data_IF_763629443961
#
_entry.id   IF_763629443961
#
_cell.length_a   1.000
_cell.length_b   1.000
_cell.length_c   1.000
_cell.angle_alpha   90.00
_cell.angle_beta   90.00
_cell.angle_gamma   90.00
#
_symmetry.space_group_name_H-M   'P 1'
#
loop_
_entity.id
_entity.type
_entity.pdbx_description
1 polymer ?
#
# COMPACT_ATOMS: atom_id res chain seq x y z
N UNK A 1 21.46 17.40 10.76
CA UNK A 1 22.13 16.87 9.43
C UNK A 1 21.95 17.57 7.91
N UNK A 2 22.99 17.13 7.49
CA UNK A 2 23.44 18.17 5.96
C UNK A 2 22.68 17.13 5.30
N UNK A 3 22.06 18.25 4.42
CA UNK A 3 20.97 17.62 3.32
C UNK A 3 21.65 16.43 2.08
N UNK A 4 21.12 15.62 2.32
CA UNK A 4 21.45 14.70 1.15
C UNK A 4 20.53 14.86 -0.39
N UNK A 5 21.09 14.49 -0.98
CA UNK A 5 20.86 14.01 -2.33
C UNK A 5 20.18 12.75 -2.71
N UNK A 6 19.24 12.34 -3.12
CA UNK A 6 18.23 11.16 -3.18
C UNK A 6 18.02 10.39 -4.55
N UNK A 7 18.31 9.56 -5.09
CA UNK A 7 17.77 8.94 -5.92
C UNK A 7 16.79 8.32 -5.51
N UNK A 8 15.66 7.78 -6.01
CA UNK A 8 14.69 7.10 -5.68
C UNK A 8 14.05 6.22 -7.28
N UNK A 9 13.87 4.45 -7.27
CA UNK A 9 14.11 3.77 -7.95
C UNK A 9 12.68 2.98 -7.50
N UNK A 10 11.95 2.80 -8.79
CA UNK A 10 10.76 1.80 -8.56
C UNK A 10 9.71 2.39 -9.61
N UNK A 11 8.36 1.79 -9.71
CA UNK A 11 7.18 2.41 -10.92
C UNK A 11 6.83 3.90 -10.36
N UNK A 12 6.70 4.72 -11.07
CA UNK A 12 5.95 6.75 -10.48
C UNK A 12 5.10 6.77 -11.18
N UNK A 13 4.25 7.68 -10.76
CA UNK A 13 3.34 8.27 -12.08
C UNK A 13 3.35 8.98 -13.39
N UNK A 14 2.97 8.62 -14.06
CA UNK A 14 1.63 8.02 -14.03
C UNK A 14 1.07 7.06 -14.20
N UNK A 15 1.86 6.10 -13.73
CA UNK A 15 1.97 4.67 -13.37
C UNK A 15 0.89 4.77 -12.10
N UNK A 16 -0.53 3.95 -13.05
CA UNK A 16 -1.35 3.47 -12.17
C UNK A 16 -1.29 2.14 -11.31
N UNK A 17 -0.43 2.32 -9.92
CA UNK A 17 -0.31 1.38 -9.44
C UNK A 17 0.34 2.16 -7.64
N UNK A 18 -0.11 1.27 -6.69
CA UNK A 18 -0.06 1.87 -5.25
C UNK A 18 1.44 2.18 -5.38
N UNK A 19 2.42 1.84 -5.89
CA UNK A 19 3.96 1.55 -5.21
C UNK A 19 4.29 2.98 -6.01
N UNK A 20 3.42 3.34 -7.03
CA UNK A 20 4.00 4.69 -7.31
C UNK A 20 3.70 5.52 -7.14
N UNK A 21 2.57 5.65 -6.27
CA UNK A 21 2.19 6.68 -5.38
C UNK A 21 3.05 6.52 -3.95
N UNK A 22 3.06 5.47 -3.74
CA UNK A 22 4.14 6.07 -2.81
C UNK A 22 5.63 6.60 -2.59
N UNK A 23 6.08 5.95 -3.80
CA UNK A 23 7.59 6.39 -3.82
C UNK A 23 7.29 8.01 -4.43
N UNK A 24 6.04 8.73 -5.06
CA UNK A 24 5.91 9.84 -5.33
C UNK A 24 5.77 10.63 -3.86
N UNK A 25 4.83 9.82 -3.18
CA UNK A 25 4.73 10.44 -1.57
C UNK A 25 5.82 10.51 -0.40
N UNK A 26 6.52 9.56 -0.97
CA UNK A 26 7.71 9.91 0.04
C UNK A 26 8.75 10.82 -0.42
N UNK A 27 9.36 10.92 -1.65
CA UNK A 27 9.97 11.75 -2.55
C UNK A 27 9.39 13.24 -2.26
N UNK A 28 8.06 13.16 -2.15
CA UNK A 28 7.37 14.78 -1.37
C UNK A 28 7.90 14.80 -0.04
N UNK A 29 7.63 13.74 0.93
CA UNK A 29 8.04 13.97 2.52
C UNK A 29 9.11 14.57 2.54
N UNK A 30 10.12 14.08 1.51
CA UNK A 30 11.50 14.05 2.34
C UNK A 30 12.06 15.52 2.05
N UNK A 31 11.72 15.66 0.74
CA UNK A 31 11.73 17.11 -0.05
C UNK A 31 13.48 17.35 -0.03
N UNK A 32 14.41 16.21 -0.53
CA UNK A 32 15.71 16.24 -0.56
C UNK A 32 16.14 17.72 -1.64
N UNK A 33 17.10 18.45 -1.10
CA UNK A 33 17.75 19.34 -2.19
C UNK A 33 17.87 19.03 -3.56
N UNK A 34 18.02 18.24 -3.86
CA UNK A 34 18.28 17.38 -5.29
C UNK A 34 17.78 15.88 -5.46
N UNK A 35 16.80 15.58 -6.12
CA UNK A 35 16.36 14.22 -6.23
C UNK A 35 16.05 13.69 -8.06
N UNK A 36 16.34 12.41 -7.97
CA UNK A 36 16.13 11.53 -9.17
C UNK A 36 15.33 10.94 -9.05
N UNK A 37 14.30 10.74 -9.83
CA UNK A 37 13.62 9.47 -9.97
C UNK A 37 13.67 8.56 -11.22
N UNK A 38 14.27 7.46 -11.25
CA UNK A 38 14.41 6.41 -11.91
C UNK A 38 13.53 5.52 -12.14
N UNK A 39 12.91 5.76 -13.32
CA UNK A 39 11.13 5.32 -13.40
C UNK A 39 11.67 3.64 -13.98
N UNK A 40 10.79 2.93 -13.39
CA UNK A 40 10.61 1.58 -13.57
C UNK A 40 9.81 1.15 -14.70
N UNK A 41 9.09 0.15 -16.20
CA UNK A 41 8.24 0.43 -16.86
C UNK A 41 8.40 -0.78 -17.78
N UNK A 42 7.38 -1.38 -18.02
CA UNK A 42 7.05 -2.35 -18.94
C UNK A 42 7.13 -2.07 -20.36
N UNK A 43 6.89 -1.21 -20.82
CA UNK A 43 6.40 -0.61 -21.89
C UNK A 43 7.05 1.01 -22.27
N UNK A 44 6.81 1.68 -22.78
CA UNK A 44 7.51 3.05 -22.79
C UNK A 44 6.26 3.89 -22.75
N UNK A 45 6.15 4.77 -21.89
CA UNK A 45 5.07 5.62 -21.30
C UNK A 45 5.72 7.26 -21.69
N UNK A 46 4.70 7.91 -21.86
CA UNK A 46 4.81 9.54 -22.52
C UNK A 46 6.03 10.36 -20.86
N UNK A 47 6.61 10.47 -21.01
CA UNK A 47 7.45 11.49 -19.87
C UNK A 47 6.66 12.52 -19.73
N UNK A 48 6.35 12.89 -18.37
CA UNK A 48 5.48 13.60 -17.72
C UNK A 48 5.97 14.56 -16.35
N UNK A 49 7.17 14.06 -16.03
CA UNK A 49 7.12 14.39 -14.66
C UNK A 49 8.65 14.69 -14.52
N UNK A 50 9.15 16.57 -14.17
CA UNK A 50 10.49 16.82 -14.54
C UNK A 50 11.37 16.03 -13.06
N UNK A 51 11.28 15.63 -12.70
CA UNK A 51 11.44 14.76 -11.52
C UNK A 51 12.47 12.96 -12.27
N UNK A 52 11.54 13.14 -13.09
CA UNK A 52 12.19 11.54 -13.51
C UNK A 52 13.02 11.84 -14.70
N UNK A 53 14.59 11.64 -14.32
CA UNK A 53 15.62 11.76 -14.75
C UNK A 53 16.30 10.47 -15.60
N UNK A 54 15.79 9.51 -15.38
CA UNK A 54 15.87 7.82 -15.89
C UNK A 54 14.66 7.30 -16.40
N UNK A 55 15.12 6.76 -17.41
CA UNK A 55 13.73 5.03 -17.38
C UNK A 55 14.22 4.05 -17.59
N UNK A 56 14.04 2.87 -17.00
CA UNK A 56 14.78 1.63 -16.56
C UNK A 56 13.49 0.66 -17.62
N UNK A 57 13.42 0.26 -18.39
CA UNK A 57 12.53 -0.80 -19.24
C UNK A 57 13.14 -2.13 -18.77
N UNK A 58 11.68 -2.95 -18.45
CA UNK A 58 11.96 -3.99 -18.14
C UNK A 58 12.71 -4.76 -18.88
N UNK A 59 13.84 -6.03 -18.84
CA UNK A 59 14.71 -6.36 -19.80
C UNK A 59 15.51 -5.78 -20.48
N UNK A 60 15.45 -4.30 -20.64
CA UNK A 60 16.29 -3.51 -21.54
C UNK A 60 17.88 -3.50 -20.44
N UNK A 61 19.17 -3.95 -21.20
CA UNK A 61 20.16 -3.32 -20.28
C UNK A 61 21.04 -2.00 -20.73
N UNK A 62 20.40 -1.33 -22.30
CA UNK A 62 20.61 -0.30 -22.08
C UNK A 62 20.30 0.86 -21.37
N UNK A 63 19.10 1.00 -21.15
CA UNK A 63 18.30 2.18 -20.08
C UNK A 63 18.56 1.46 -18.86
N UNK A 64 19.22 0.01 -18.35
CA UNK A 64 19.78 -0.55 -17.29
C UNK A 64 20.63 0.51 -17.19
N UNK A 65 21.82 0.47 -17.43
CA UNK A 65 22.93 0.56 -17.38
C UNK A 65 22.98 2.33 -17.35
N UNK A 66 21.62 3.27 -18.29
CA UNK A 66 21.53 4.46 -18.33
C UNK A 66 21.21 4.95 -16.78
N UNK A 67 20.57 4.28 -16.10
CA UNK A 67 19.79 4.71 -14.99
C UNK A 67 21.01 4.23 -14.08
N UNK A 68 21.84 3.32 -13.85
CA UNK A 68 23.00 3.30 -13.35
C UNK A 68 23.95 4.19 -13.14
N UNK A 69 23.88 4.91 -14.46
CA UNK A 69 25.05 5.96 -14.88
C UNK A 69 24.71 7.52 -14.04
N UNK A 70 22.98 7.11 -14.05
CA UNK A 70 22.40 8.77 -13.56
C UNK A 70 22.92 8.70 -12.35
N UNK A 71 22.75 7.34 -11.40
CA UNK A 71 22.86 7.10 -9.82
C UNK A 71 24.19 7.93 -9.00
N UNK A 72 25.18 8.00 -10.26
CA UNK A 72 26.67 8.52 -9.71
C UNK A 72 26.49 9.82 -8.73
N UNK A 73 25.69 10.33 -9.06
CA UNK A 73 25.44 12.13 -8.88
C UNK A 73 24.74 12.34 -7.38
N UNK A 74 23.99 10.84 -6.75
CA UNK A 74 23.58 11.30 -5.70
C UNK A 74 24.07 10.36 -4.81
N UNK A 75 23.91 10.90 -3.07
CA UNK A 75 24.58 10.13 -2.09
C UNK A 75 23.78 8.88 -2.20
N UNK A 76 22.79 8.54 -2.06
CA UNK A 76 22.24 7.28 -1.94
C UNK A 76 21.00 7.08 -2.55
N UNK A 77 20.38 5.75 -2.67
CA UNK A 77 19.14 5.20 -3.32
C UNK A 77 17.81 4.84 -2.40
N UNK A 78 17.25 4.91 -2.72
CA UNK A 78 15.97 4.26 -1.89
C UNK A 78 15.01 3.64 -3.23
N UNK A 79 15.13 2.47 -2.77
CA UNK A 79 14.20 1.53 -4.12
C UNK A 79 13.10 0.65 -3.74
N UNK A 80 12.06 0.39 -4.65
CA UNK A 80 10.87 0.13 -3.92
C UNK A 80 11.21 -1.22 -4.40
N UNK A 81 10.73 -2.17 -3.66
CA UNK A 81 11.04 -3.67 -4.53
C UNK A 81 9.12 -4.75 -4.28
N UNK A 82 9.20 -4.86 -5.63
CA UNK A 82 8.39 -5.77 -5.59
C UNK A 82 8.48 -6.59 -6.37
N UNK A 83 8.01 -8.20 -6.43
CA UNK A 83 8.68 -9.11 -7.73
C UNK A 83 7.93 -8.67 -8.89
N UNK A 84 6.78 -8.03 -8.83
CA UNK A 84 5.97 -7.53 -10.62
C UNK A 84 6.55 -6.81 -11.02
N UNK A 85 7.73 -6.06 -10.91
CA UNK A 85 8.04 -4.58 -11.38
C UNK A 85 8.92 -4.44 -11.54
N UNK A 86 9.77 -5.03 -11.71
CA UNK A 86 11.27 -5.76 -13.20
C UNK A 86 10.98 -6.31 -13.31
N UNK A 87 12.25 -6.54 -14.42
CA UNK A 87 11.91 -7.70 -15.69
C UNK A 87 12.81 -8.78 -14.86
N UNK A 88 12.62 -9.90 -15.57
CA UNK A 88 12.77 -11.31 -15.14
C UNK A 88 11.89 -12.46 -14.61
N UNK A 89 12.20 -13.18 -14.61
CA UNK A 89 11.68 -14.29 -13.27
C UNK A 89 11.19 -13.52 -11.86
N UNK A 90 9.98 -13.20 -11.66
CA UNK A 90 9.65 -12.49 -10.21
C UNK A 90 10.87 -11.66 -10.21
N UNK A 91 11.24 -10.40 -11.09
CA UNK A 91 11.76 -9.65 -11.16
C UNK A 91 13.12 -9.65 -10.46
N UNK A 92 13.98 -10.50 -10.92
CA UNK A 92 15.39 -10.57 -10.38
C UNK A 92 16.43 -9.80 -11.54
N UNK A 93 15.71 -9.20 -11.89
CA UNK A 93 16.73 -7.91 -12.66
C UNK A 93 17.45 -7.17 -11.67
N UNK A 94 16.73 -6.88 -10.72
CA UNK A 94 16.68 -5.62 -9.61
C UNK A 94 17.96 -6.16 -8.91
N UNK A 95 18.01 -7.50 -8.35
CA UNK A 95 19.60 -7.92 -7.87
C UNK A 95 20.99 -7.40 -8.44
N UNK A 96 20.64 -7.80 -9.81
CA UNK A 96 21.90 -6.84 -10.89
C UNK A 96 22.16 -5.78 -10.44
N UNK A 97 20.67 -5.13 -10.80
CA UNK A 97 21.04 -3.58 -10.48
C UNK A 97 21.53 -3.19 -9.45
N UNK A 98 21.11 -3.58 -8.25
CA UNK A 98 21.50 -3.17 -6.80
C UNK A 98 22.50 -3.53 -6.83
N UNK A 99 23.50 -4.71 -6.64
CA UNK A 99 24.69 -4.74 -6.77
C UNK A 99 25.91 -4.08 -7.44
N UNK A 100 25.19 -3.51 -8.85
CA UNK A 100 25.95 -2.77 -9.81
C UNK A 100 25.77 -1.07 -9.28
N UNK A 101 25.06 -0.60 -8.31
CA UNK A 101 25.14 0.28 -7.67
C UNK A 101 25.97 1.06 -7.16
N UNK A 102 26.36 2.01 -7.97
CA UNK A 102 27.41 3.27 -7.43
C UNK A 102 27.57 3.71 -6.24
N UNK A 103 26.20 3.49 -5.43
CA UNK A 103 25.91 4.37 -4.26
C UNK A 103 25.21 3.14 -3.83
N UNK A 104 25.42 3.54 -2.16
CA UNK A 104 24.34 2.83 -1.13
C UNK A 104 22.91 2.78 -1.49
N UNK A 105 22.05 1.82 -0.97
CA UNK A 105 21.05 1.51 -1.80
C UNK A 105 20.48 1.05 -0.30
N UNK A 106 19.24 1.71 0.11
CA UNK A 106 17.99 1.18 0.83
C UNK A 106 16.58 1.02 0.27
N UNK A 107 16.60 -0.56 0.11
CA UNK A 107 15.16 -1.06 -0.47
C UNK A 107 14.18 -1.27 0.55
N UNK A 108 13.20 -0.74 0.14
CA UNK A 108 12.09 -1.08 0.57
C UNK A 108 11.17 -2.00 0.08
N UNK A 109 10.74 -3.01 1.26
CA UNK A 109 9.60 -4.66 0.83
C UNK A 109 8.59 -4.18 0.86
N UNK A 110 7.64 -4.11 0.11
CA UNK A 110 6.31 -4.21 -0.30
C UNK A 110 5.80 -5.36 -0.19
N UNK A 111 6.42 -6.54 -0.50
CA UNK A 111 5.67 -7.90 0.00
C UNK A 111 6.73 -8.55 0.34
N UNK A 112 6.80 -9.74 1.30
CA UNK A 112 7.06 -10.64 1.78
C UNK A 112 6.77 -11.88 2.33
N UNK A 113 6.95 -13.07 1.30
CA UNK A 113 5.85 -13.70 1.26
C UNK A 113 6.16 -15.18 2.51
N UNK A 114 5.06 -15.86 3.14
CA UNK A 114 5.20 -16.39 4.16
C UNK A 114 6.31 -18.10 3.49
N UNK A 115 5.31 -18.24 2.35
CA UNK A 115 5.79 -19.64 1.68
C UNK A 115 6.50 -19.07 0.20
N UNK A 116 7.42 -18.44 -0.28
CA UNK A 116 8.21 -18.11 -1.10
C UNK A 116 8.47 -19.17 -1.96
N UNK A 117 8.31 -18.96 -3.30
CA UNK A 117 8.53 -20.31 -4.27
C UNK A 117 9.92 -20.12 -4.43
N UNK A 118 10.77 -21.54 -4.40
CA UNK A 118 12.33 -21.51 -4.54
C UNK A 118 12.96 -20.44 -5.38
N UNK A 119 12.53 -19.66 -6.32
CA UNK A 119 13.05 -18.84 -7.29
C UNK A 119 13.11 -17.70 -6.78
N UNK A 120 11.51 -16.77 -6.23
CA UNK A 120 11.20 -15.97 -5.55
C UNK A 120 12.39 -15.99 -3.76
N UNK A 121 12.17 -17.15 -2.85
CA UNK A 121 13.58 -16.64 -2.38
C UNK A 121 14.60 -16.71 -2.68
N UNK A 122 15.22 -16.68 -2.94
CA UNK A 122 16.58 -16.87 -4.28
C UNK A 122 16.26 -15.05 -4.80
N UNK A 123 15.68 -15.07 -5.36
CA UNK A 123 15.77 -13.53 -5.69
C UNK A 123 15.85 -12.10 -4.67
N UNK A 124 14.75 -13.02 -3.64
CA UNK A 124 14.66 -12.00 -2.31
C UNK A 124 15.99 -12.04 -1.40
N UNK A 125 16.17 -13.24 -1.14
CA UNK A 125 17.88 -13.21 -0.28
C UNK A 125 19.25 -12.52 -1.24
N UNK A 126 19.33 -12.64 -2.22
CA UNK A 126 20.31 -12.14 -3.32
C UNK A 126 19.98 -11.00 -3.11
N UNK A 127 18.88 -9.97 -3.12
CA UNK A 127 18.46 -8.64 -3.28
C UNK A 127 19.14 -8.43 -1.49
N UNK A 128 18.55 -8.93 -0.49
CA UNK A 128 19.37 -8.64 1.10
C UNK A 128 20.39 -8.67 0.91
N UNK A 129 21.06 -9.65 0.28
CA UNK A 129 22.49 -9.70 0.32
C UNK A 129 23.49 -8.37 -0.16
N UNK A 130 22.77 -7.59 -1.32
CA UNK A 130 23.32 -6.85 -2.08
C UNK A 130 22.80 -5.11 -1.61
N UNK A 131 21.82 -5.17 -0.98
CA UNK A 131 21.61 -4.47 -0.24
C UNK A 131 22.14 -3.16 0.61
N UNK A 132 22.11 -1.97 1.23
CA UNK A 132 23.15 -1.75 2.34
C UNK A 132 21.95 -1.71 3.36
N UNK A 133 20.69 -1.58 3.44
CA UNK A 133 19.40 -1.54 4.06
C UNK A 133 18.65 -2.10 4.22
N UNK A 134 17.54 -2.63 5.11
CA UNK A 134 16.57 -3.09 3.75
C UNK A 134 14.82 -2.31 5.00
N UNK A 135 14.39 -2.01 4.43
CA UNK A 135 12.99 -1.30 5.17
C UNK A 135 12.20 -2.48 5.09
N UNK A 136 11.44 -2.42 5.69
CA UNK A 136 9.75 -3.19 5.59
C UNK A 136 8.62 -2.09 6.73
N UNK A 137 7.37 -2.29 5.91
CA UNK A 137 6.24 -1.42 6.81
C UNK A 137 6.19 -1.75 7.68
N UNK A 138 5.99 -3.28 8.63
CA UNK A 138 5.44 -3.99 9.29
C UNK A 138 6.69 -4.17 10.52
N UNK A 139 6.43 -4.47 11.77
CA UNK A 139 6.79 -5.76 12.31
C UNK A 139 6.44 -7.21 11.62
N UNK A 140 5.53 -7.59 11.44
CA UNK A 140 5.04 -8.60 10.92
C UNK A 140 5.73 -9.07 9.79
N UNK A 141 6.35 -8.11 8.94
CA UNK A 141 7.36 -8.68 7.82
C UNK A 141 8.34 -8.42 8.06
N UNK A 142 8.63 -7.80 9.06
CA UNK A 142 10.32 -7.76 9.68
C UNK A 142 10.36 -9.59 10.51
N UNK A 143 9.69 -9.64 10.90
CA UNK A 143 9.38 -10.83 12.25
C UNK A 143 9.54 -12.40 10.92
N UNK A 144 9.01 -12.04 9.57
CA UNK A 144 8.66 -12.88 8.75
C UNK A 144 10.11 -13.07 7.44
N UNK A 145 10.92 -12.05 7.43
CA UNK A 145 12.10 -11.82 6.72
C UNK A 145 12.65 -12.78 8.18
N UNK A 146 13.13 -12.86 9.11
CA UNK A 146 13.85 -13.57 10.14
C UNK A 146 13.93 -14.88 10.51
N UNK A 147 12.40 -14.83 10.06
CA UNK A 147 12.28 -16.48 10.14
C UNK A 147 12.45 -17.29 8.88
N UNK A 148 11.63 -16.59 7.55
CA UNK A 148 11.94 -17.28 6.31
C UNK A 148 13.18 -17.79 5.50
N UNK A 149 13.61 -16.25 5.78
CA UNK A 149 15.30 -15.74 5.01
C UNK A 149 16.23 -15.75 6.00
N UNK A 150 16.28 -16.18 7.27
CA UNK A 150 17.44 -15.75 8.21
C UNK A 150 18.14 -14.72 8.80
N UNK A 151 17.82 -13.59 8.14
CA UNK A 151 18.35 -12.35 7.91
C UNK A 151 18.02 -11.82 9.54
N UNK A 152 19.32 -11.37 9.88
CA UNK A 152 19.43 -10.86 11.37
C UNK A 152 18.74 -9.50 11.46
N UNK A 153 18.34 -8.90 12.89
CA UNK A 153 17.13 -7.94 12.83
C UNK A 153 18.09 -6.39 12.75
N UNK A 154 19.85 -6.30 12.78
CA UNK A 154 20.53 -5.00 12.34
C UNK A 154 19.76 -4.84 11.22
N UNK A 155 19.36 -5.66 10.18
CA UNK A 155 19.89 -5.55 8.62
C UNK A 155 18.31 -4.60 8.22
N UNK A 156 17.56 -5.03 8.85
CA UNK A 156 15.92 -4.55 8.43
C UNK A 156 15.40 -3.47 10.07
N UNK A 157 15.28 -2.47 9.32
CA UNK A 157 14.74 -1.27 9.68
C UNK A 157 13.17 -1.22 9.25
N UNK A 158 11.86 -0.99 10.36
CA UNK A 158 10.60 -0.88 10.38
C UNK A 158 10.25 0.61 10.13
N UNK A 159 9.71 0.70 8.98
CA UNK A 159 9.32 2.10 8.81
C UNK A 159 7.95 2.50 8.49
N UNK A 160 6.77 2.37 8.92
CA UNK A 160 5.43 2.33 8.76
C UNK A 160 5.15 3.10 7.45
N UNK A 161 4.13 3.00 6.72
CA UNK A 161 3.47 3.19 5.69
C UNK A 161 2.85 4.76 5.56
N UNK A 162 3.65 5.60 4.96
CA UNK A 162 2.89 6.87 4.94
C UNK A 162 1.55 7.28 4.52
N UNK A 163 0.54 8.39 5.46
CA UNK A 163 -0.62 8.27 4.28
C UNK A 163 -0.98 10.22 5.02
N UNK A 164 -1.63 10.72 3.81
CA UNK A 164 -1.33 11.98 3.94
C UNK A 164 -2.88 12.34 4.90
N UNK A 165 -3.01 13.07 5.89
CA UNK A 165 -4.17 13.61 6.46
C UNK A 165 -4.74 13.99 5.95
N UNK A 166 -6.48 13.10 6.25
CA UNK A 166 -7.87 13.56 5.52
C UNK A 166 -8.66 13.33 6.54
N UNK A 167 -8.60 14.27 7.53
CA UNK A 167 -9.42 14.14 8.57
C UNK A 167 -10.93 15.26 8.81
N UNK A 168 -10.10 16.48 7.97
CA UNK A 168 -10.57 17.48 7.48
C UNK A 168 -11.14 17.87 5.80
N UNK A 169 -12.54 18.26 5.34
CA UNK A 169 -12.91 18.83 4.38
C UNK A 169 -14.52 18.30 3.67
N UNK A 170 -14.50 18.61 2.43
CA UNK A 170 -15.55 18.21 1.85
C UNK A 170 -15.77 16.59 1.88
N UNK A 171 -17.30 16.37 1.57
CA UNK A 171 -17.56 14.98 2.16
C UNK A 171 -17.83 14.84 0.11
N UNK A 172 -18.53 13.42 -0.20
CA UNK A 172 -18.31 13.19 -1.61
C UNK A 172 -19.93 13.07 -1.64
N UNK A 173 -20.25 11.93 -0.71
CA UNK A 173 -21.49 11.45 -0.34
C UNK A 173 -22.42 12.30 0.62
N UNK A 174 -23.63 12.55 0.31
CA UNK A 174 -24.80 13.53 1.35
C UNK A 174 -25.42 12.28 1.39
N UNK A 175 -25.78 11.74 2.26
CA UNK A 175 -27.21 11.02 2.27
C UNK A 175 -27.34 10.75 3.64
N UNK A 176 -28.70 10.11 4.33
CA UNK A 176 -28.81 9.78 5.07
C UNK A 176 -28.64 8.68 5.72
N UNK A 177 -28.57 7.24 4.55
CA UNK A 177 -27.93 6.19 4.97
C UNK A 177 -26.24 6.44 5.52
N UNK A 178 -25.88 5.45 6.69
CA UNK A 178 -24.51 5.10 6.96
C UNK A 178 -23.98 4.68 5.58
N UNK A 179 -22.51 5.00 5.40
CA UNK A 179 -21.92 4.76 4.37
C UNK A 179 -20.54 3.58 4.81
N UNK A 180 -20.94 2.15 3.98
CA UNK A 180 -19.35 1.23 4.45
C UNK A 180 -18.81 1.63 3.36
N UNK A 181 -17.41 1.76 3.29
CA UNK A 181 -16.66 2.00 2.27
C UNK A 181 -15.33 0.79 1.93
N UNK A 182 -15.37 0.42 0.82
CA UNK A 182 -14.12 0.06 0.11
C UNK A 182 -13.77 0.65 -0.82
N UNK A 183 -12.33 0.76 -0.80
CA UNK A 183 -11.51 1.31 -2.09
C UNK A 183 -10.54 0.54 -2.82
N UNK A 184 -10.07 1.21 -3.85
CA UNK A 184 -8.59 0.64 -4.53
C UNK A 184 -9.02 -0.41 -5.60
N UNK A 185 -8.02 -0.64 -6.21
CA UNK A 185 -8.09 -1.56 -7.19
C UNK A 185 -8.60 -3.09 -7.67
N UNK A 186 -9.79 -3.70 -7.93
CA UNK A 186 -11.00 -4.19 -7.89
C UNK A 186 -10.19 -5.70 -8.24
N UNK A 187 -10.21 -6.52 -7.57
CA UNK A 187 -9.93 -7.90 -8.24
C UNK A 187 -9.73 -9.39 -7.13
N UNK A 188 -9.82 -10.54 -7.73
CA UNK A 188 -9.05 -11.42 -6.44
C UNK A 188 -8.53 -11.20 -5.72
N UNK A 189 -8.99 -11.79 -4.16
CA UNK A 189 -8.59 -11.80 -2.79
C UNK A 189 -8.52 -10.32 -2.73
N UNK A 190 -9.86 -9.91 -3.11
CA UNK A 190 -9.81 -8.37 -2.21
C UNK A 190 -11.04 -8.47 -1.11
N UNK A 191 -11.63 -9.92 -1.11
CA UNK A 191 -12.89 -10.73 -0.68
C UNK A 191 -14.22 -9.79 -0.45
N UNK A 192 -14.30 -9.08 -1.48
CA UNK A 192 -15.30 -8.02 -1.69
C UNK A 192 -16.65 -8.96 -1.59
N UNK A 193 -16.83 -9.90 -2.04
CA UNK A 193 -17.95 -10.84 -2.17
C UNK A 193 -18.89 -11.09 -0.96
N UNK A 194 -17.53 -11.19 0.46
CA UNK A 194 -17.72 -11.64 1.44
C UNK A 194 -18.79 -9.95 2.32
N UNK A 195 -17.87 -8.98 1.65
CA UNK A 195 -18.78 -7.62 2.25
C UNK A 195 -19.91 -7.47 1.56
N UNK A 196 -20.42 -7.80 0.87
CA UNK A 196 -21.94 -7.53 0.11
C UNK A 196 -22.22 -8.65 0.62
N UNK A 197 -22.22 -9.83 1.00
CA UNK A 197 -22.76 -10.85 1.40
C UNK A 197 -23.10 -10.34 3.04
N UNK A 198 -22.06 -9.96 3.98
CA UNK A 198 -22.32 -9.24 5.06
C UNK A 198 -23.51 -8.51 5.05
N UNK A 199 -24.17 -7.24 4.47
CA UNK A 199 -25.03 -6.53 4.29
C UNK A 199 -25.88 -7.04 4.91
N UNK A 200 -26.70 -8.15 4.74
CA UNK A 200 -27.86 -9.12 4.94
C UNK A 200 -27.68 -8.93 6.46
N UNK A 201 -26.78 -8.74 7.16
CA UNK A 201 -26.79 -8.97 8.36
C UNK A 201 -27.31 -7.66 8.78
N UNK A 202 -27.44 -6.28 8.31
CA UNK A 202 -27.78 -5.10 8.32
C UNK A 202 -28.99 -4.50 8.05
N UNK A 203 -30.10 -5.54 7.33
CA UNK A 203 -30.82 -4.83 6.71
C UNK A 203 -32.17 -4.68 7.58
N UNK A 204 -31.81 -4.91 8.78
CA UNK A 204 -32.74 -4.17 9.74
C UNK A 204 -32.50 -2.81 10.70
N UNK A 205 -31.40 -2.59 10.17
CA UNK A 205 -30.63 -1.51 10.72
C UNK A 205 -32.11 -0.22 9.50
N UNK A 206 -32.25 1.02 10.32
CA UNK A 206 -33.07 2.53 10.16
C UNK A 206 -32.38 3.58 10.20
N UNK A 207 -31.70 4.50 9.22
CA UNK A 207 -31.49 3.54 7.92
C UNK A 207 -30.67 2.79 7.67
N UNK A 208 -31.04 1.57 6.90
CA UNK A 208 -30.40 0.63 6.27
C UNK A 208 -28.81 1.01 5.68
N UNK A 209 -27.86 0.45 5.90
CA UNK A 209 -26.21 1.01 5.46
C UNK A 209 -26.64 0.84 4.11
N UNK A 210 -25.57 1.67 3.28
CA UNK A 210 -24.88 1.57 1.68
C UNK A 210 -23.53 1.08 1.83
N UNK A 211 -22.80 -0.30 0.94
CA UNK A 211 -21.77 -0.55 0.73
C UNK A 211 -21.57 -0.06 -0.61
N UNK A 212 -20.47 1.11 -0.08
CA UNK A 212 -19.59 1.57 -1.74
C UNK A 212 -18.66 0.75 -2.04
N UNK A 213 -18.56 0.31 -3.26
CA UNK A 213 -16.81 0.05 -3.66
C UNK A 213 -16.51 0.75 -4.52
N UNK A 214 -15.39 1.43 -4.33
CA UNK A 214 -14.70 2.36 -5.22
C UNK A 214 -13.41 2.10 -6.16
N UNK A 215 -13.25 1.94 -7.39
CA UNK A 215 -12.17 1.37 -8.06
C UNK A 215 -12.37 0.92 -9.09
N UNK A 216 -11.20 1.54 -10.06
CA UNK A 216 -11.49 0.33 -11.43
C UNK A 216 -10.76 -1.00 -10.69
N UNK A 217 -10.68 -1.96 -11.94
CA UNK A 217 -10.33 -3.56 -12.03
C UNK A 217 -8.83 -3.28 -11.98
N UNK A 218 -8.34 -4.13 -11.60
CA UNK A 218 -6.93 -4.29 -11.68
C UNK A 218 -6.28 -4.54 -12.96
N UNK A 219 -5.64 -3.17 -13.42
CA UNK A 219 -5.06 -3.97 -14.87
C UNK A 219 -4.57 -4.85 -15.37
N UNK A 220 -3.70 -5.81 -14.52
CA UNK A 220 -3.16 -7.63 -14.67
C UNK A 220 -4.73 -7.99 -14.59
N UNK A 221 -5.44 -7.71 -14.04
CA UNK A 221 -6.72 -8.80 -14.20
C UNK A 221 -7.69 -8.34 -15.37
N UNK A 222 -7.81 -7.25 -15.45
CA UNK A 222 -8.49 -6.60 -16.68
C UNK A 222 -8.02 -7.21 -18.21
N UNK A 223 -6.07 -6.97 -17.90
CA UNK A 223 -5.92 -7.76 -19.17
C UNK A 223 -6.21 -9.38 -19.24
N UNK A 224 -5.66 -9.99 -18.15
CA UNK A 224 -6.34 -11.50 -17.86
C UNK A 224 -7.90 -11.93 -17.89
N UNK A 225 -8.35 -10.80 -17.93
CA UNK A 225 -9.75 -12.14 -17.19
C UNK A 225 -11.25 -11.28 -17.71
N UNK A 226 -10.48 -9.85 -18.16
CA UNK A 226 -11.78 -8.74 -18.62
C UNK A 226 -12.33 -8.37 -17.01
N UNK A 227 -13.71 -7.94 -16.89
CA UNK A 227 -14.78 -7.35 -16.07
C UNK A 227 -14.99 -8.75 -15.63
N UNK A 228 -14.75 -9.96 -15.65
CA UNK A 228 -15.29 -10.90 -15.16
C UNK A 228 -15.52 -11.27 -13.34
N UNK A 229 -14.50 -10.63 -12.95
CA UNK A 229 -14.62 -10.55 -11.56
C UNK A 229 -15.59 -9.64 -10.72
N UNK A 230 -15.24 -8.27 -11.54
CA UNK A 230 -16.51 -7.29 -11.08
C UNK A 230 -18.00 -7.51 -11.77
N UNK A 231 -18.42 -8.23 -12.79
CA UNK A 231 -19.24 -8.32 -13.00
C UNK A 231 -19.88 -9.77 -12.21
N UNK A 232 -19.26 -10.84 -11.44
CA UNK A 232 -19.66 -11.79 -10.34
C UNK A 232 -19.63 -10.89 -9.34
N UNK A 233 -19.74 -9.85 -8.95
CA UNK A 233 -19.85 -8.91 -8.06
C UNK A 233 -21.37 -8.12 -7.81
N UNK A 234 -21.38 -8.34 -9.09
CA UNK A 234 -22.54 -7.46 -9.39
C UNK A 234 -23.65 -8.57 -9.52
N UNK A 235 -23.71 -9.78 -10.14
CA UNK A 235 -24.55 -11.25 -10.23
C UNK A 235 -24.54 -11.19 -8.50
N UNK A 236 -23.61 -11.49 -7.65
CA UNK A 236 -23.69 -11.81 -6.17
C UNK A 236 -24.44 -11.00 -5.68
N UNK A 237 -24.33 -9.46 -5.89
CA UNK A 237 -25.38 -8.40 -5.36
C UNK A 237 -26.66 -8.80 -5.92
N UNK A 238 -26.83 -8.92 -6.83
CA UNK A 238 -28.49 -9.27 -7.39
C UNK A 238 -28.94 -10.46 -6.49
N UNK A 239 -27.76 -11.88 -6.84
CA UNK A 239 -28.79 -12.72 -6.45
C UNK A 239 -28.85 -12.97 -5.13
N UNK A 240 -28.40 -12.28 -3.77
CA UNK A 240 -28.22 -12.05 -2.52
C UNK A 240 -29.72 -10.79 -2.17
N UNK A 241 -30.20 -10.09 -3.26
CA UNK A 241 -30.50 -9.26 -2.89
C UNK A 241 -30.13 -8.37 -2.48
N UNK A 242 -28.92 -7.72 -2.41
CA UNK A 242 -28.46 -6.46 -1.93
C UNK A 242 -28.27 -5.50 -2.52
N UNK A 243 -28.35 -5.48 -3.94
CA UNK A 243 -28.24 -4.67 -5.48
C UNK A 243 -28.59 -3.18 -5.04
N UNK A 244 -29.74 -2.94 -4.32
CA UNK A 244 -30.21 -1.41 -3.99
C UNK A 244 -29.53 -1.33 -2.79
N UNK A 245 -28.15 -1.86 -2.09
CA UNK A 245 -27.59 -1.38 -0.98
C UNK A 245 -25.75 -1.26 -1.59
N UNK A 246 -25.64 -1.91 -2.58
CA UNK A 246 -24.56 -1.83 -3.14
C UNK A 246 -24.30 -0.79 -4.50
N UNK A 247 -22.81 0.10 -3.99
CA UNK A 247 -22.51 0.96 -5.02
C UNK A 247 -21.21 0.87 -5.68
N UNK A 248 -21.44 0.81 -6.82
CA UNK A 248 -20.04 0.56 -7.34
C UNK A 248 -19.45 1.77 -8.28
N UNK A 249 -18.56 2.47 -7.68
CA UNK A 249 -18.34 3.42 -8.24
C UNK A 249 -17.08 2.68 -8.75
N UNK A 250 -17.01 2.99 -10.36
CA UNK A 250 -16.21 2.17 -11.10
C UNK A 250 -15.03 2.71 -11.70
N UNK A 251 -14.65 4.04 -11.56
CA UNK A 251 -14.01 4.69 -11.64
C UNK A 251 -12.63 4.97 -11.20
N UNK A 252 -11.09 5.12 -11.77
CA UNK A 252 -10.12 5.75 -11.20
C UNK A 252 -10.38 7.06 -10.84
N UNK A 253 -10.52 7.68 -9.10
CA UNK A 253 -11.17 8.45 -8.48
C UNK A 253 -9.22 9.18 -8.80
N UNK A 254 -9.42 10.91 -9.27
CA UNK A 254 -7.95 11.43 -8.52
C UNK A 254 -8.52 11.37 -6.61
N UNK A 255 -6.69 11.71 -6.07
CA UNK A 255 -6.37 11.84 -4.76
C UNK A 255 -8.02 12.95 -4.24
N UNK A 256 -7.95 14.26 -4.42
CA UNK A 256 -9.10 15.22 -4.47
C UNK A 256 -10.27 14.50 -3.80
N UNK A 257 -10.80 13.66 -5.44
CA UNK A 257 -12.10 13.18 -5.11
C UNK A 257 -11.77 11.63 -4.11
N UNK A 258 -10.99 11.10 -4.33
CA UNK A 258 -10.84 9.96 -3.71
C UNK A 258 -10.53 10.36 -1.99
N UNK A 259 -10.23 11.00 -1.64
CA UNK A 259 -10.22 11.94 -0.30
C UNK A 259 -11.77 12.49 0.70
N UNK A 260 -12.16 13.00 -0.57
CA UNK A 260 -13.39 13.62 -0.28
C UNK A 260 -14.63 12.09 0.00
N UNK A 261 -14.56 11.26 -0.72
CA UNK A 261 -15.45 9.63 -1.10
C UNK A 261 -14.86 9.24 0.57
N UNK A 262 -13.13 8.91 0.78
CA UNK A 262 -13.05 8.47 2.29
C UNK A 262 -13.40 8.86 3.53
N UNK A 263 -13.86 10.75 3.55
CA UNK A 263 -14.26 11.48 4.29
C UNK A 263 -15.68 11.27 4.37
N UNK A 264 -16.30 10.38 3.19
CA UNK A 264 -18.16 10.21 3.30
C UNK A 264 -18.30 8.96 4.06
N UNK A 265 -17.29 8.07 3.95
CA UNK A 265 -17.77 6.68 5.00
C UNK A 265 -17.62 7.33 6.53
N UNK A 266 -18.87 5.97 6.99
CA UNK A 266 -18.66 5.58 8.36
C UNK A 266 -18.15 4.59 9.20
N UNK A 267 -17.62 3.68 8.04
CA UNK A 267 -16.76 2.81 8.41
C UNK A 267 -16.39 2.66 7.41
N UNK A 268 -14.87 1.79 7.24
CA UNK A 268 -14.21 1.55 6.35
C UNK A 268 -14.39 -0.20 6.54
N UNK A 269 -14.51 -0.87 5.43
CA UNK A 269 -14.37 -2.42 5.17
C UNK A 269 -13.33 -2.82 4.66
N UNK A 270 -12.44 -3.41 4.77
CA UNK A 270 -11.27 -4.23 4.21
C UNK A 270 -11.49 -5.84 4.02
N UNK A 271 -12.33 -6.21 3.50
CA UNK A 271 -12.67 -8.05 3.91
C UNK A 271 -11.77 -9.12 3.15
N UNK A 272 -10.63 -8.22 3.14
CA UNK A 272 -8.94 -9.24 2.35
C UNK A 272 -9.28 -10.86 2.38
N UNK A 273 -9.14 -11.45 1.62
CA UNK A 273 -9.04 -12.94 1.36
C UNK A 273 -7.48 -13.26 1.85
N UNK A 274 -6.43 -12.38 1.27
CA UNK A 274 -5.29 -12.53 1.12
C UNK A 274 -4.53 -12.39 2.89
N UNK A 275 -4.23 -13.69 2.77
CA UNK A 275 -2.60 -13.77 4.10
C UNK A 275 -1.93 -13.44 4.48
N UNK A 276 -1.59 -13.29 3.35
CA UNK A 276 0.07 -12.39 2.89
C UNK A 276 0.32 -10.86 3.11
N UNK A 277 -1.05 -10.43 2.97
CA UNK A 277 -0.86 -8.83 3.06
C UNK A 277 -0.22 -8.18 4.02
N UNK A 278 1.29 -8.10 3.79
CA UNK A 278 1.92 -7.16 4.78
C UNK A 278 1.93 -5.73 4.79
N UNK A 279 1.81 -5.03 3.96
CA UNK A 279 1.45 -3.88 3.57
C UNK A 279 0.43 -3.54 2.86
N UNK A 280 -0.79 -2.42 3.61
CA UNK A 280 -2.10 -1.71 3.15
C UNK A 280 -1.83 -0.24 2.93
N UNK A 281 -1.59 0.15 1.52
CA UNK A 281 -1.48 1.77 1.93
C UNK A 281 -3.52 1.94 2.22
N UNK A 282 -3.95 1.27 1.54
CA UNK A 282 -5.83 1.64 1.70
C UNK A 282 -5.65 1.51 3.68
N UNK A 283 -5.48 0.40 4.10
CA UNK A 283 -6.01 0.42 5.61
C UNK A 283 -5.29 1.76 6.04
N UNK A 284 -3.89 2.26 6.02
CA UNK A 284 -3.26 3.46 6.61
C UNK A 284 -3.72 4.40 6.08
N UNK A 285 -4.49 4.51 5.01
CA UNK A 285 -5.38 5.80 4.52
C UNK A 285 -6.46 5.89 5.51
N UNK A 286 -7.35 4.62 5.41
CA UNK A 286 -8.55 4.76 6.33
C UNK A 286 -7.96 4.70 7.96
N UNK A 287 -6.87 4.96 8.17
CA UNK A 287 -6.89 5.29 9.88
C UNK A 287 -6.61 6.94 9.73
N UNK A 288 -5.67 7.26 9.08
CA UNK A 288 -5.13 8.29 8.57
C UNK A 288 -6.34 9.63 8.16
N UNK A 289 -7.46 9.12 8.05
CA UNK A 289 -8.57 9.34 7.43
C UNK A 289 -9.31 9.81 9.15
N UNK A 290 -9.17 9.09 10.37
CA UNK A 290 -9.81 9.10 11.60
C UNK A 290 -11.51 8.11 11.04
N UNK A 291 -11.30 7.04 10.24
CA UNK A 291 -12.11 6.52 10.19
C UNK A 291 -12.15 5.04 10.68
N UNK A 292 -13.43 4.66 11.52
CA UNK A 292 -13.26 3.13 11.94
C UNK A 292 -13.17 2.25 11.12
N UNK A 293 -12.12 1.22 11.38
CA UNK A 293 -11.91 -0.09 10.19
C UNK A 293 -12.63 -1.08 10.89
N UNK A 294 -13.36 -2.32 9.73
CA UNK A 294 -12.91 -3.66 10.08
C UNK A 294 -12.07 -4.46 8.90
N UNK A 295 -11.44 -4.80 9.45
CA UNK A 295 -10.72 -5.38 8.21
C UNK A 295 -10.61 -7.37 8.86
N UNK A 296 -10.26 -8.13 8.07
CA UNK A 296 -10.08 -9.48 7.88
C UNK A 296 -8.44 -9.49 8.68
N UNK A 297 -8.11 -10.48 9.29
CA UNK A 297 -7.42 -11.12 9.86
C UNK A 297 -5.44 -11.27 9.08
N UNK A 298 -5.79 -10.22 7.85
CA UNK A 298 -4.16 -9.98 7.41
C UNK A 298 -3.40 -9.15 8.34
N UNK A 299 -2.01 -10.13 8.24
CA UNK A 299 -0.62 -9.51 9.01
C UNK A 299 -0.76 -7.99 9.85
N UNK A 300 -1.11 -7.11 8.23
CA UNK A 300 -0.88 -5.71 8.43
C UNK A 300 -1.95 -5.05 9.69
N UNK A 301 -3.44 -5.64 8.96
CA UNK A 301 -4.41 -5.16 9.75
C UNK A 301 -4.47 -5.54 11.36
N UNK A 302 -3.91 -7.04 11.49
CA UNK A 302 -3.57 -7.87 12.91
C UNK A 302 -2.67 -6.37 13.95
N UNK A 303 -1.69 -6.19 13.09
CA UNK A 303 -1.08 -5.24 13.94
C UNK A 303 -1.04 -3.49 14.00
N UNK A 304 -2.01 -2.95 12.75
CA UNK A 304 -2.28 -1.76 12.97
C UNK A 304 -3.76 -1.14 13.70
N UNK A 305 -4.61 -2.36 13.56
CA UNK A 305 -5.58 -2.37 14.34
C UNK A 305 -5.18 -2.59 16.17
N UNK A 306 -4.23 -3.01 16.58
CA UNK A 306 -3.76 -3.42 17.74
C UNK A 306 -3.88 -1.88 18.42
N UNK A 307 -3.92 -1.14 17.78
CA UNK A 307 -4.32 -0.24 18.46
C UNK A 307 -5.64 0.78 18.72
N UNK A 308 -6.20 -0.17 18.41
CA UNK A 308 -8.13 0.36 19.06
C UNK A 308 -8.77 1.10 18.11
N UNK A 309 -8.18 1.07 16.50
CA UNK A 309 -8.85 2.34 15.61
C UNK A 309 -9.32 1.81 14.73
N UNK A 310 -9.92 -0.05 14.77
CA UNK A 310 -10.79 -0.97 14.33
C UNK A 310 -11.13 -2.33 14.82
N UNK A 311 -11.82 -3.09 14.22
CA UNK A 311 -12.10 -4.22 14.42
C UNK A 311 -11.24 -5.22 13.57
N UNK A 312 -10.42 -6.38 13.85
CA UNK A 312 -10.03 -7.76 13.13
C UNK A 312 -11.45 -9.04 13.81
N UNK A 313 -11.27 -9.15 11.92
CA UNK A 313 -12.59 -10.22 11.91
C UNK A 313 -11.68 -11.30 11.20
N UNK A 314 -12.44 -12.82 11.16
CA UNK A 314 -11.98 -13.86 10.37
C UNK A 314 -11.39 -13.37 8.81
N UNK A 315 -11.08 -14.72 8.07
CA UNK A 315 -11.37 -14.32 6.95
C UNK A 315 -12.55 -15.38 6.61
N UNK A 316 -12.72 -14.92 5.22
CA UNK A 316 -14.53 -15.43 4.59
C UNK A 316 -15.11 -15.62 5.73
N UNK A 317 -15.35 -14.91 6.22
CA UNK A 317 -16.76 -14.84 7.60
C UNK A 317 -17.55 -13.40 7.85
N UNK A 318 -18.67 -13.95 6.25
CA UNK A 318 -19.58 -12.29 5.99
C UNK A 318 -20.38 -12.11 7.40
N UNK A 319 -20.59 -13.13 8.67
CA UNK A 319 -21.34 -12.84 9.52
C UNK A 319 -20.58 -11.88 10.34
N UNK A 320 -19.66 -12.36 10.69
CA UNK A 320 -18.44 -11.61 11.79
C UNK A 320 -18.45 -10.15 11.31
N UNK A 321 -18.26 -10.12 9.72
CA UNK A 321 -18.12 -8.87 9.10
C UNK A 321 -19.09 -8.25 9.24
N UNK A 322 -20.70 -8.65 9.22
CA UNK A 322 -21.86 -8.26 9.59
C UNK A 322 -22.03 -7.51 11.35
N UNK A 323 -21.68 -8.73 12.43
CA UNK A 323 -21.69 -8.18 13.47
C UNK A 323 -20.66 -7.12 13.94
N UNK A 324 -19.59 -6.86 13.33
CA UNK A 324 -18.35 -6.08 13.53
C UNK A 324 -19.32 -4.42 12.95
N UNK A 325 -19.42 -4.37 11.62
CA UNK A 325 -19.73 -3.12 10.79
C UNK A 325 -21.31 -2.63 11.84
N UNK A 326 -22.21 -3.80 12.27
CA UNK A 326 -23.01 -3.61 12.87
C UNK A 326 -22.93 -2.78 14.32
N UNK A 327 -21.91 -3.22 14.85
CA UNK A 327 -21.59 -2.72 16.33
C UNK A 327 -21.06 -1.10 16.35
N UNK A 328 -20.49 -1.04 15.43
CA UNK A 328 -19.59 0.14 15.01
C UNK A 328 -20.90 1.04 14.46
N UNK A 329 -21.73 0.82 13.49
CA UNK A 329 -23.00 1.41 13.39
C UNK A 329 -23.99 1.97 14.08
N UNK A 330 -24.04 1.14 15.61
CA UNK A 330 -25.36 1.77 16.36
C UNK A 330 -24.22 1.57 17.74
N UNK A 331 -23.52 1.87 17.92
CA UNK A 331 -22.20 2.03 19.40
C UNK A 331 -21.63 3.27 19.33
N UNK A 332 -21.99 4.41 19.12
CA UNK A 332 -21.84 5.46 18.36
C UNK A 332 -20.43 6.22 20.08
N UNK A 333 -20.64 5.51 20.91
CA UNK A 333 -19.01 5.65 21.67
C UNK A 333 -18.12 4.85 21.51
N UNK A 334 -18.06 3.43 20.98
CA UNK A 334 -17.26 2.47 20.41
C UNK A 334 -16.66 3.43 19.22
N UNK A 335 -17.18 3.74 18.25
CA UNK A 335 -17.37 4.39 16.51
C UNK A 335 -16.53 5.68 17.27
N UNK A 336 -16.51 6.45 18.19
CA UNK A 336 -16.41 7.36 18.51
C UNK A 336 -14.60 7.49 19.53
N UNK A 337 -14.87 6.44 19.99
CA UNK A 337 -13.58 5.58 20.79
C UNK A 337 -12.17 5.63 19.75
N UNK A 338 -12.89 4.81 18.43
CA UNK A 338 -11.80 4.21 17.77
C UNK A 338 -11.85 5.35 16.49
N UNK A 339 -12.83 6.19 16.22
CA UNK A 339 -12.12 7.12 15.45
C UNK A 339 -11.27 8.62 16.27
N UNK A 340 -10.98 8.43 17.74
CA UNK A 340 -10.30 9.39 18.39
C UNK A 340 -8.96 8.62 18.27
N UNK A 341 -9.01 6.88 18.48
CA UNK A 341 -7.63 6.57 18.51
C UNK A 341 -7.06 6.09 17.19
N UNK A 342 -7.78 6.46 16.13
CA UNK A 342 -6.97 6.41 14.60
C UNK A 342 -6.83 8.14 14.45
N UNK A 343 -7.32 9.13 14.99
CA UNK A 343 -7.08 10.43 14.58
C UNK A 343 -5.61 10.62 15.17
N UNK A 344 -5.05 9.77 16.56
CA UNK A 344 -4.12 10.18 17.19
C UNK A 344 -2.68 8.92 16.29
N UNK A 345 -3.37 8.17 15.52
CA UNK A 345 -2.05 7.34 14.59
C UNK A 345 -2.21 8.34 13.72
N UNK A 346 -3.29 8.85 12.77
CA UNK A 346 -2.76 9.73 11.92
C UNK A 346 -1.56 10.43 11.89
N UNK A 347 -1.09 11.09 13.08
CA UNK A 347 -0.36 12.03 13.23
C UNK A 347 1.16 10.91 12.99
N UNK A 348 1.13 9.96 13.48
CA UNK A 348 2.61 9.19 13.71
C UNK A 348 2.67 8.59 12.29
N UNK A 349 1.57 8.53 11.18
CA UNK A 349 1.35 7.94 9.53
C UNK A 349 1.59 9.23 8.33
N UNK A 350 1.66 10.24 9.23
CA UNK A 350 1.84 11.44 8.32
C UNK A 350 2.82 11.25 7.41
N UNK A 351 2.52 11.40 6.20
CA UNK A 351 4.08 11.89 5.22
C UNK A 351 5.36 12.22 5.71
N UNK A 352 5.28 13.59 6.32
CA UNK A 352 6.17 14.35 6.69
C UNK A 352 7.33 13.51 8.02
N UNK A 353 6.62 13.07 9.02
CA UNK A 353 6.96 12.45 9.61
C UNK A 353 7.43 10.83 9.71
N UNK A 354 7.00 10.19 8.50
CA UNK A 354 7.59 9.23 7.69
C UNK A 354 8.89 9.74 6.92
N UNK A 355 8.61 10.61 6.30
CA UNK A 355 9.78 10.94 5.51
C UNK A 355 11.27 11.21 6.50
N UNK A 356 10.99 12.30 7.43
CA UNK A 356 11.64 12.27 8.32
C UNK A 356 12.29 10.82 9.01
N UNK A 357 11.79 9.75 9.27
CA UNK A 357 12.66 8.87 9.60
C UNK A 357 13.27 8.23 8.76
N UNK A 358 12.73 7.85 6.99
CA UNK A 358 13.99 7.89 5.93
C UNK A 358 15.10 8.71 6.00
N UNK A 359 14.96 9.65 5.96
CA UNK A 359 16.01 10.61 6.12
C UNK A 359 16.90 10.28 7.47
N UNK A 360 16.70 9.88 8.57
CA UNK A 360 17.44 9.67 9.66
C UNK A 360 18.17 8.11 9.05
N UNK A 361 17.51 7.35 8.23
CA UNK A 361 17.98 5.64 8.09
C UNK A 361 18.70 6.26 7.08
N UNK A 362 18.72 7.21 5.70
CA UNK A 362 19.76 7.24 5.11
C UNK A 362 21.36 8.01 5.28
N UNK A 363 21.04 8.57 6.57
CA UNK A 363 22.13 8.88 7.29
C UNK A 363 22.91 8.40 7.75
N UNK A 364 22.46 7.30 8.78
CA UNK A 364 22.99 6.66 9.43
C UNK A 364 23.80 5.20 8.74
N UNK A 365 23.35 5.27 7.38
CA UNK A 365 24.01 3.70 5.96
C UNK A 365 24.76 4.26 5.16
N UNK A 366 24.95 5.72 5.57
CA UNK A 366 25.96 6.25 4.77
C UNK A 366 26.88 6.16 6.11
N UNK A 367 26.29 6.83 6.91
CA UNK A 367 27.77 6.91 8.11
C UNK A 367 28.67 5.29 8.31
N UNK A 368 28.01 4.27 8.26
CA UNK A 368 28.21 3.02 8.85
C UNK A 368 29.44 2.61 7.58
N UNK A 369 28.91 3.20 6.41
CA UNK A 369 29.47 2.54 5.08
C UNK A 369 31.29 3.88 5.25
N UNK A 370 30.89 4.68 6.15
CA UNK A 370 31.70 5.69 5.69
C UNK A 370 33.14 4.95 6.93
N UNK A 371 32.38 4.22 7.81
CA UNK A 371 33.09 3.96 9.23
C UNK A 371 33.80 2.26 8.83
N UNK A 372 33.60 1.76 7.79
CA UNK A 372 33.85 0.18 7.29
C UNK A 372 34.68 0.56 5.99
N UNK A 373 35.07 1.80 5.46
CA UNK A 373 36.02 1.94 4.60
C UNK A 373 37.12 2.27 4.97
#
# INVERSE_FOLDING_TARGET
>A
MDPLDICFVGTYPPTHCGLATFGASLRAAIEPPRSAVIRVLEEPEPPNRPEVTAEWYMGDRLSRNAALAEMKDYDIAILQHEYGIYGGEDGEEVVGFVRASPIPVIVVLHTVLSEPSPHQRLVLEELMGAADMLVTMTDAARRRLIAVHGITQDRVTVVAHGAPPNIEGPRMIHRPEPVVLTWGLIGPGKGLEHGIESMRYLSDLQPAPVYVMAGQTHPKVLHREGERYRDGLRRGAVEGGMIDRVVFEDRYLDPPSLKALIRSADVVLLPYDSREQISSGVLVEAVSAGKPVVATAFPHAVEQLASACGIVVPHEDPEAIGRALRRLLTDDALAGSMRAQAELEAERLAWPAIGQVYLELAHRVLAEREAAA
#
